data_IF_759525780008
#
_entry.id   IF_759525780008
#
_cell.length_a   1.000
_cell.length_b   1.000
_cell.length_c   1.000
_cell.angle_alpha   90.00
_cell.angle_beta   90.00
_cell.angle_gamma   90.00
#
_symmetry.space_group_name_H-M   'P 1'
#
loop_
_entity.id
_entity.type
_entity.pdbx_description
1 polymer ?
#
# COMPACT_ATOMS: atom_id res chain seq x y z
N UNK A 1 -0.83 -0.15 -36.97
CA UNK A 1 -1.02 1.06 -36.00
C UNK A 1 0.93 1.13 -35.35
N UNK A 2 0.69 2.64 -35.74
CA UNK A 2 2.13 3.18 -35.65
C UNK A 2 2.51 3.91 -34.20
N UNK A 3 3.82 3.40 -34.14
CA UNK A 3 4.17 3.61 -32.56
C UNK A 3 4.88 4.34 -32.32
N UNK A 4 4.82 5.69 -31.82
CA UNK A 4 6.45 7.03 -31.22
C UNK A 4 6.26 6.28 -29.58
N UNK A 5 7.39 6.25 -29.28
CA UNK A 5 7.65 6.13 -27.65
C UNK A 5 8.82 7.01 -27.55
N UNK A 6 8.55 7.99 -26.28
CA UNK A 6 9.95 8.88 -25.82
C UNK A 6 10.33 8.77 -24.04
N UNK A 7 10.38 9.81 -23.78
CA UNK A 7 10.32 9.62 -22.30
C UNK A 7 9.51 10.10 -21.11
N UNK A 8 8.51 10.78 -22.09
CA UNK A 8 6.98 11.49 -21.71
C UNK A 8 5.89 10.37 -21.80
N UNK A 9 6.00 9.68 -23.07
CA UNK A 9 5.24 8.67 -22.90
C UNK A 9 4.99 7.82 -24.19
N UNK A 10 4.05 6.95 -24.23
CA UNK A 10 3.84 6.05 -25.61
C UNK A 10 2.58 7.15 -26.69
N UNK A 11 2.98 6.82 -27.56
CA UNK A 11 1.94 7.48 -28.30
C UNK A 11 1.38 6.63 -29.55
N UNK A 12 0.19 6.35 -29.53
CA UNK A 12 -0.13 5.25 -30.48
C UNK A 12 -0.85 5.32 -31.35
N UNK A 13 -1.15 5.04 -33.25
CA UNK A 13 -1.80 5.83 -33.98
C UNK A 13 -2.28 4.39 -34.75
N UNK A 14 -3.59 4.20 -34.69
CA UNK A 14 -4.37 3.29 -35.48
C UNK A 14 -4.47 3.27 -36.68
N UNK A 15 -4.65 2.36 -37.26
CA UNK A 15 -4.78 2.28 -38.93
C UNK A 15 -6.13 2.86 -39.47
N UNK A 16 -7.03 3.39 -38.73
CA UNK A 16 -8.34 4.26 -38.49
C UNK A 16 -7.89 5.47 -38.32
N UNK A 17 -6.42 5.92 -37.78
CA UNK A 17 -6.09 7.51 -37.97
C UNK A 17 -6.54 8.13 -36.27
N UNK A 18 -6.83 7.08 -34.97
CA UNK A 18 -7.12 7.30 -33.62
C UNK A 18 -5.78 7.19 -32.94
N UNK A 19 -5.48 8.46 -32.41
CA UNK A 19 -4.55 9.03 -31.29
C UNK A 19 -4.87 8.19 -30.06
N UNK A 20 -3.81 7.34 -29.26
CA UNK A 20 -3.66 7.50 -27.94
C UNK A 20 -2.61 7.88 -27.35
N UNK A 21 -2.35 8.64 -26.30
CA UNK A 21 -1.36 8.96 -26.01
C UNK A 21 -1.30 8.64 -24.41
N UNK A 22 -0.34 7.86 -23.62
CA UNK A 22 -0.14 7.43 -22.72
C UNK A 22 0.87 7.85 -22.14
N UNK A 23 0.35 8.75 -20.85
CA UNK A 23 1.78 9.69 -20.36
C UNK A 23 2.50 8.48 -19.43
N UNK A 24 3.57 8.49 -19.42
CA UNK A 24 5.43 7.96 -18.69
C UNK A 24 4.38 7.85 -17.45
N UNK A 25 3.63 9.03 -16.92
CA UNK A 25 2.59 8.77 -15.77
C UNK A 25 1.38 7.94 -15.18
N UNK A 26 1.10 7.56 -16.39
CA UNK A 26 -0.29 6.62 -16.33
C UNK A 26 -0.06 5.17 -15.72
N UNK A 27 -1.08 4.85 -15.02
CA UNK A 27 -0.66 4.17 -14.10
C UNK A 27 -1.20 1.97 -15.02
N UNK A 28 -1.16 2.57 -16.64
CA UNK A 28 -1.40 1.45 -17.72
C UNK A 28 0.21 1.72 -18.32
N UNK A 29 0.96 2.92 -18.10
CA UNK A 29 2.26 2.86 -18.99
C UNK A 29 2.89 1.61 -19.43
N UNK A 30 3.33 1.25 -18.00
CA UNK A 30 4.61 -0.21 -18.23
C UNK A 30 3.54 -1.50 -18.57
N UNK A 31 2.45 -2.04 -18.93
CA UNK A 31 1.50 -2.62 -19.28
C UNK A 31 1.89 -2.52 -20.90
N UNK A 32 1.21 -1.81 -21.07
CA UNK A 32 1.27 -0.86 -22.57
C UNK A 32 2.32 -0.84 -23.25
N UNK A 33 3.76 -0.25 -22.60
CA UNK A 33 5.08 -0.04 -23.06
C UNK A 33 5.15 -1.76 -23.58
N UNK A 34 5.06 -2.86 -22.14
CA UNK A 34 5.71 -4.00 -22.62
C UNK A 34 4.60 -4.63 -23.70
N UNK A 35 3.96 -4.60 -23.43
CA UNK A 35 2.59 -4.82 -24.90
C UNK A 35 3.28 -4.43 -26.76
N UNK A 36 3.59 -3.33 -26.17
CA UNK A 36 3.97 -2.70 -27.53
C UNK A 36 5.77 -2.76 -28.14
N UNK A 37 6.06 -3.24 -27.13
CA UNK A 37 7.50 -3.55 -26.93
C UNK A 37 7.53 -5.25 -27.73
N UNK A 38 6.75 -5.93 -26.61
CA UNK A 38 6.56 -7.63 -27.90
C UNK A 38 6.00 -7.48 -28.73
N UNK A 39 5.93 -6.64 -29.67
CA UNK A 39 5.29 -6.71 -30.88
C UNK A 39 3.86 -6.42 -31.05
N UNK A 40 3.25 -6.24 -29.63
CA UNK A 40 1.90 -6.45 -29.53
C UNK A 40 1.19 -4.70 -30.36
N UNK A 41 0.33 -5.03 -31.97
CA UNK A 41 -0.47 -4.08 -32.72
C UNK A 41 -1.91 -4.23 -32.46
N UNK A 42 -2.50 -4.94 -31.58
CA UNK A 42 -4.07 -4.82 -31.93
C UNK A 42 -4.28 -3.48 -30.61
N UNK A 43 -5.33 -2.49 -31.65
CA UNK A 43 -5.57 -1.28 -30.80
C UNK A 43 -7.06 -2.12 -29.77
N UNK A 44 -7.68 -3.31 -30.09
CA UNK A 44 -8.86 -3.49 -28.84
C UNK A 44 -8.08 -3.81 -27.82
N UNK A 45 -6.91 -4.73 -27.88
CA UNK A 45 -6.02 -5.31 -26.96
C UNK A 45 -5.27 -4.08 -25.91
N UNK A 46 -4.91 -3.15 -26.85
CA UNK A 46 -4.42 -2.13 -26.32
C UNK A 46 -5.04 -1.11 -25.01
N UNK A 47 -6.66 -0.87 -25.68
CA UNK A 47 -7.58 -0.48 -25.02
C UNK A 47 -8.32 -1.47 -23.91
N UNK A 48 -8.17 -2.93 -24.39
CA UNK A 48 -8.40 -3.39 -23.09
C UNK A 48 -7.38 -3.33 -21.52
N UNK A 49 -5.57 -2.86 -21.93
CA UNK A 49 -4.81 -3.24 -21.03
C UNK A 49 -4.94 -1.76 -20.26
N UNK A 50 -5.31 -0.57 -21.05
CA UNK A 50 -5.45 0.65 -20.37
C UNK A 50 -7.04 0.64 -19.72
N UNK A 51 -8.08 0.35 -19.84
CA UNK A 51 -9.40 0.21 -18.97
C UNK A 51 -9.22 -0.71 -18.20
N UNK A 52 -8.38 -2.07 -18.03
CA UNK A 52 -7.82 -3.30 -16.97
C UNK A 52 -7.19 -2.78 -16.09
N UNK A 53 -6.14 -1.89 -16.30
CA UNK A 53 -5.41 -1.00 -15.25
C UNK A 53 -6.37 0.24 -13.94
N UNK A 54 -6.90 0.85 -15.28
CA UNK A 54 -8.04 1.69 -14.34
C UNK A 54 -9.22 1.18 -13.17
N UNK A 55 -9.60 -0.20 -13.94
CA UNK A 55 -10.64 -0.63 -13.25
C UNK A 55 -9.78 -1.42 -11.82
N UNK A 56 -8.84 -1.96 -12.19
CA UNK A 56 -8.13 -2.64 -11.33
C UNK A 56 -7.88 -1.54 -9.88
N UNK A 57 -7.57 -0.48 -10.28
CA UNK A 57 -6.98 0.45 -9.57
C UNK A 57 -8.08 1.37 -8.52
N UNK A 58 -9.52 1.36 -9.48
CA UNK A 58 -10.76 1.50 -8.61
C UNK A 58 -11.04 0.27 -7.50
N UNK A 59 -11.30 -0.79 -8.24
CA UNK A 59 -11.48 -1.77 -7.03
C UNK A 59 -10.74 -2.33 -6.51
N UNK A 60 -9.46 -1.76 -6.24
CA UNK A 60 -8.49 -1.74 -5.05
C UNK A 60 -8.87 -0.38 -3.91
N UNK A 61 -8.99 0.35 -4.68
CA UNK A 61 -9.41 1.58 -3.54
C UNK A 61 -10.71 1.30 -3.14
N UNK A 62 -12.12 1.04 -3.73
CA UNK A 62 -12.83 0.70 -3.17
C UNK A 62 -12.54 -0.62 -2.04
N UNK A 63 -12.20 -1.51 -1.99
CA UNK A 63 -11.55 -2.53 -1.04
C UNK A 63 -10.81 -1.71 -0.05
N UNK A 64 -10.62 -1.03 -0.38
CA UNK A 64 -9.72 0.04 0.62
C UNK A 64 -10.43 0.32 1.61
N UNK A 65 -11.20 1.47 0.70
CA UNK A 65 -12.20 1.91 1.69
C UNK A 65 -13.10 0.59 2.85
N UNK A 66 -13.64 -0.30 2.28
CA UNK A 66 -14.29 -1.05 3.57
C UNK A 66 -13.88 -1.87 4.00
N UNK A 67 -12.43 -1.68 3.94
CA UNK A 67 -11.49 -2.89 5.20
C UNK A 67 -11.48 -1.93 6.10
N UNK A 68 -11.93 -0.30 6.06
CA UNK A 68 -11.56 0.65 6.87
C UNK A 68 -12.52 1.40 7.34
N UNK A 69 -13.49 1.48 6.92
CA UNK A 69 -15.26 2.43 6.57
C UNK A 69 -15.99 1.18 7.39
N UNK A 70 -15.89 -0.07 7.83
CA UNK A 70 -16.92 -0.56 8.66
C UNK A 70 -17.52 -0.53 9.17
N UNK A 71 -18.10 1.24 10.18
CA UNK A 71 -18.96 1.84 10.80
C UNK A 71 -19.24 2.87 10.03
N UNK A 72 -19.92 3.88 11.74
CA UNK A 72 -20.51 5.17 10.93
C UNK A 72 -19.46 6.10 11.32
N UNK A 73 -18.10 5.95 11.79
CA UNK A 73 -16.82 7.02 12.05
C UNK A 73 -16.08 6.85 10.82
N UNK A 74 -15.75 7.76 9.72
CA UNK A 74 -14.71 7.46 9.02
C UNK A 74 -12.95 8.04 9.64
N UNK A 75 -12.75 6.92 9.85
CA UNK A 75 -11.15 6.82 10.18
C UNK A 75 -9.88 7.19 9.45
N UNK A 76 -9.42 8.45 9.31
CA UNK A 76 -8.69 9.17 9.08
C UNK A 76 -7.29 8.64 9.46
N UNK A 77 -6.24 8.90 8.49
CA UNK A 77 -5.15 8.54 8.91
C UNK A 77 -4.42 9.82 10.29
N UNK A 78 -3.28 9.59 10.73
CA UNK A 78 -2.91 10.65 12.12
C UNK A 78 -2.88 12.27 11.39
N UNK A 79 -2.52 12.35 10.26
CA UNK A 79 -2.56 13.49 9.40
C UNK A 79 -3.70 14.08 8.83
N UNK A 80 -5.21 13.25 9.63
CA UNK A 80 -5.90 13.77 8.80
C UNK A 80 -6.54 13.26 7.05
N UNK A 81 -5.48 12.53 6.68
CA UNK A 81 -5.85 12.08 5.24
C UNK A 81 -6.86 11.26 4.99
N UNK A 82 -7.52 10.97 4.13
CA UNK A 82 -7.90 9.83 3.43
C UNK A 82 -7.37 8.79 3.66
N UNK A 83 -7.88 6.99 4.13
CA UNK A 83 -6.84 6.13 3.75
C UNK A 83 -6.90 5.69 2.17
N UNK A 84 -7.66 5.90 1.58
CA UNK A 84 -8.15 6.07 -0.28
C UNK A 84 -6.75 6.20 -0.51
N UNK A 85 -6.31 7.11 -0.42
CA UNK A 85 -4.96 8.11 -1.10
C UNK A 85 -4.18 7.49 -1.21
N UNK A 86 -3.56 7.01 0.35
CA UNK A 86 -2.08 6.61 0.30
C UNK A 86 -2.28 5.14 -0.08
N UNK A 87 -2.85 4.64 -0.31
CA UNK A 87 -3.58 3.11 -0.62
C UNK A 87 -3.42 3.45 -2.45
N UNK A 88 -4.15 4.52 -2.93
CA UNK A 88 -3.64 4.49 -4.51
C UNK A 88 -2.72 5.13 -4.67
N UNK A 89 -1.80 6.30 -3.99
CA UNK A 89 -0.71 6.21 -4.40
C UNK A 89 0.20 4.85 -4.24
N UNK A 90 0.00 4.31 -3.76
CA UNK A 90 1.17 2.66 -3.19
C UNK A 90 0.88 1.89 -4.54
N UNK A 91 -0.20 1.56 -4.87
CA UNK A 91 -1.21 0.89 -6.06
C UNK A 91 -0.30 1.71 -7.55
N UNK A 92 -0.62 2.73 -7.23
CA UNK A 92 0.26 3.15 -8.28
C UNK A 92 1.17 3.24 -8.55
N UNK A 93 2.38 3.37 -7.77
CA UNK A 93 3.35 3.35 -7.35
C UNK A 93 4.32 2.11 -7.54
N UNK A 94 3.24 0.88 -6.82
CA UNK A 94 4.28 -0.30 -6.95
C UNK A 94 3.62 -1.11 -8.74
N UNK A 95 2.47 -0.79 -9.40
CA UNK A 95 1.88 -0.73 -10.47
C UNK A 95 3.35 -0.25 -11.33
N UNK A 96 3.59 0.89 -11.24
CA UNK A 96 4.69 1.46 -11.70
C UNK A 96 5.92 0.54 -11.91
N UNK A 97 6.25 0.04 -10.94
CA UNK A 97 7.55 -0.91 -10.59
C UNK A 97 7.35 -2.19 -11.01
N UNK A 98 6.59 -2.83 -11.09
CA UNK A 98 6.20 -3.83 -11.65
C UNK A 98 5.10 -4.92 -12.17
N UNK A 99 4.88 -6.51 -12.57
CA UNK A 99 3.73 -7.03 -12.06
C UNK A 99 3.36 -7.30 -10.69
N UNK A 100 2.15 -7.23 -10.19
CA UNK A 100 1.98 -8.16 -8.79
C UNK A 100 1.19 -7.21 -7.73
N UNK A 101 1.31 -5.60 -8.15
CA UNK A 101 1.06 -5.00 -6.88
C UNK A 101 -0.19 -4.89 -6.40
N UNK A 102 -1.17 -5.15 -7.30
CA UNK A 102 -2.81 -4.95 -6.76
C UNK A 102 -2.77 -6.10 -6.50
N UNK A 103 -2.52 -7.55 -6.50
CA UNK A 103 -2.52 -8.65 -5.89
C UNK A 103 -2.12 -8.77 -4.38
N UNK A 104 -0.90 -8.22 -4.26
CA UNK A 104 -0.31 -7.66 -3.09
C UNK A 104 -0.97 -7.23 -2.41
N UNK A 105 -1.12 -6.05 -2.45
CA UNK A 105 -2.17 -5.12 -2.16
C UNK A 105 -3.69 -5.12 -1.43
N UNK A 106 -4.42 -6.29 -2.69
CA UNK A 106 -5.84 -6.75 -1.82
C UNK A 106 -5.72 -8.18 -1.33
N UNK A 107 -4.22 -8.41 -1.13
CA UNK A 107 -3.69 -9.49 0.09
C UNK A 107 -3.77 -9.00 1.11
N UNK A 108 -2.91 -7.65 1.16
CA UNK A 108 -3.23 -7.21 2.56
C UNK A 108 -4.10 -6.31 2.88
N UNK A 109 -4.82 -6.11 2.44
CA UNK A 109 -6.29 -5.49 2.59
C UNK A 109 -7.13 -6.87 3.76
N UNK A 110 -7.02 -7.62 2.86
CA UNK A 110 -8.04 -9.33 2.97
C UNK A 110 -7.10 -9.77 4.49
N UNK A 111 -5.72 -9.54 4.97
CA UNK A 111 -5.46 -9.36 5.93
C UNK A 111 -5.92 -8.50 7.11
N UNK A 112 -5.57 -7.62 7.02
CA UNK A 112 -6.19 -5.82 7.73
C UNK A 112 -7.64 -6.15 7.65
N UNK A 113 -8.32 -6.74 7.27
CA UNK A 113 -9.63 -6.44 7.40
C UNK A 113 -9.59 -7.98 9.20
N UNK A 114 -8.86 -8.60 8.81
CA UNK A 114 -8.77 -9.64 10.11
C UNK A 114 -8.47 -8.92 11.25
N UNK A 115 -7.86 -7.82 11.40
CA UNK A 115 -7.86 -7.13 12.65
C UNK A 115 -8.94 -6.65 13.36
N UNK A 116 -9.06 -7.12 14.39
CA UNK A 116 -9.91 -7.03 15.24
C UNK A 116 -10.71 -5.22 15.68
N UNK A 117 -9.61 -4.05 15.26
CA UNK A 117 -9.62 -3.00 15.72
C UNK A 117 -9.98 -1.95 14.61
N UNK A 118 -10.77 -1.18 14.53
CA UNK A 118 -11.14 -0.67 13.32
C UNK A 118 -10.00 0.88 13.68
N UNK A 119 -9.61 1.63 14.72
CA UNK A 119 -8.48 2.22 14.95
C UNK A 119 -7.26 1.72 14.59
N UNK A 120 -6.91 0.08 15.06
CA UNK A 120 -5.65 -0.07 14.34
C UNK A 120 -5.81 0.27 13.23
N UNK A 121 -6.79 -0.49 12.55
CA UNK A 121 -6.93 -0.52 10.70
C UNK A 121 -6.02 0.75 10.07
N UNK A 122 -7.14 1.47 10.53
CA UNK A 122 -6.67 2.88 10.29
C UNK A 122 -5.12 3.17 10.36
N UNK A 123 -5.00 3.51 12.21
CA UNK A 123 -3.53 4.06 12.17
C UNK A 123 -2.62 3.19 11.32
N UNK A 124 -2.38 2.20 10.93
CA UNK A 124 -1.52 1.35 10.00
C UNK A 124 -1.02 2.50 9.12
N UNK A 125 -2.07 3.09 8.11
CA UNK A 125 -2.34 3.99 7.09
C UNK A 125 -1.23 5.44 6.94
N UNK A 126 -1.08 5.48 8.57
CA UNK A 126 -0.20 6.35 9.10
C UNK A 126 1.18 5.98 9.22
N UNK A 127 1.41 4.64 9.60
CA UNK A 127 3.16 4.07 9.17
C UNK A 127 3.06 4.13 7.61
N UNK A 128 2.39 3.39 7.14
CA UNK A 128 2.51 2.88 5.68
C UNK A 128 2.83 4.65 5.12
N UNK A 129 2.31 5.35 4.93
CA UNK A 129 2.68 6.85 4.77
C UNK A 129 3.78 7.16 4.78
N UNK A 130 4.49 7.22 6.11
CA UNK A 130 5.52 7.72 6.41
C UNK A 130 7.26 6.53 6.27
N UNK A 131 6.49 5.00 6.06
CA UNK A 131 7.59 4.33 5.67
C UNK A 131 7.58 3.93 4.32
N UNK A 132 6.23 3.67 3.44
CA UNK A 132 6.10 3.39 1.93
C UNK A 132 5.22 1.84 2.15
N UNK A 133 5.17 1.23 1.50
CA UNK A 133 4.88 -0.04 0.90
C UNK A 133 5.58 -0.77 0.65
N UNK A 134 6.55 -1.59 1.29
CA UNK A 134 6.87 -2.67 1.79
C UNK A 134 6.74 -3.78 1.74
N UNK A 135 5.57 -4.43 1.00
CA UNK A 135 5.04 -5.75 1.19
C UNK A 135 5.26 -7.26 0.46
N UNK A 136 5.09 -7.98 0.96
CA UNK A 136 5.12 -8.96 0.15
C UNK A 136 4.30 -9.58 -0.42
N UNK A 137 4.08 -10.31 -1.71
CA UNK A 137 2.93 -11.02 -2.43
C UNK A 137 1.67 -11.17 -1.91
N UNK A 138 2.28 -11.99 -0.99
CA UNK A 138 0.95 -12.46 0.46
C UNK A 138 0.66 -11.39 1.01
N UNK A 139 0.61 -10.32 0.76
CA UNK A 139 0.19 -9.32 1.72
C UNK A 139 0.37 -8.55 3.37
N UNK A 140 1.46 -9.21 3.73
CA UNK A 140 2.36 -8.92 4.85
C UNK A 140 3.28 -7.72 4.72
N UNK A 141 3.35 -7.21 5.80
CA UNK A 141 4.28 -6.19 5.73
C UNK A 141 5.35 -6.07 6.00
N UNK A 142 7.01 -5.50 5.52
CA UNK A 142 7.87 -5.62 5.98
C UNK A 142 8.35 -4.52 6.47
N UNK A 143 8.98 -4.74 7.85
CA UNK A 143 9.35 -3.34 8.69
C UNK A 143 10.75 -3.72 9.13
N UNK A 144 11.28 -2.95 10.04
CA UNK A 144 12.38 -2.97 10.49
C UNK A 144 12.40 -3.30 12.34
N UNK A 145 13.68 -3.39 12.72
CA UNK A 145 13.48 -3.29 14.13
C UNK A 145 15.06 -3.56 14.42
N UNK A 146 15.09 -2.25 15.49
CA UNK A 146 16.64 -1.61 16.19
C UNK A 146 16.76 -2.70 17.19
N UNK A 147 17.85 -3.10 17.02
CA UNK A 147 18.39 -4.12 18.47
C UNK A 147 19.53 -3.88 18.65
N UNK A 148 20.02 -4.45 20.23
CA UNK A 148 21.59 -4.30 20.50
C UNK A 148 22.42 -4.92 19.51
N UNK A 149 23.53 -5.00 20.04
CA UNK A 149 24.74 -5.56 19.37
C UNK A 149 24.82 -7.03 19.44
N UNK A 150 24.06 -7.65 20.26
CA UNK A 150 23.78 -8.82 21.13
C UNK A 150 22.39 -9.68 20.23
N UNK A 151 22.08 -8.81 19.58
CA UNK A 151 20.40 -8.99 18.95
C UNK A 151 18.87 -9.01 20.04
N UNK A 152 19.39 -8.48 20.97
CA UNK A 152 18.13 -7.99 22.35
C UNK A 152 17.58 -6.63 21.85
N UNK A 153 16.34 -6.61 22.90
CA UNK A 153 15.38 -5.73 22.63
C UNK A 153 16.59 -4.69 23.16
N UNK A 154 16.52 -3.11 22.91
CA UNK A 154 17.46 -1.93 23.26
C UNK A 154 16.68 -2.06 25.19
N UNK A 155 15.05 -2.14 24.95
CA UNK A 155 14.73 -1.62 26.08
C UNK A 155 14.27 -3.08 26.36
N UNK A 156 13.88 -3.35 27.99
CA UNK A 156 13.36 -4.29 28.67
C UNK A 156 11.84 -4.07 28.96
N UNK A 157 10.96 -4.73 28.85
CA UNK A 157 9.75 -5.04 29.21
C UNK A 157 9.20 -5.71 30.72
N UNK A 158 8.46 -5.97 30.97
CA UNK A 158 7.75 -6.59 32.01
C UNK A 158 6.60 -7.92 31.96
N UNK A 159 6.27 -7.93 30.44
CA UNK A 159 5.33 -9.06 29.92
C UNK A 159 5.94 -9.80 29.74
N UNK A 160 5.29 -11.06 29.66
CA UNK A 160 5.74 -12.11 28.91
C UNK A 160 5.51 -12.23 27.38
N UNK A 161 6.95 -12.73 26.73
CA UNK A 161 6.89 -12.40 25.15
C UNK A 161 7.36 -13.89 24.97
N UNK A 162 6.69 -14.32 23.93
CA UNK A 162 7.09 -16.17 23.73
C UNK A 162 7.93 -15.86 22.08
N UNK A 163 8.95 -16.01 22.16
CA UNK A 163 9.83 -16.35 20.89
C UNK A 163 10.10 -17.69 20.53
N UNK A 164 9.80 -18.41 19.56
CA UNK A 164 10.06 -19.36 19.10
C UNK A 164 10.75 -19.31 17.62
N UNK A 165 11.91 -20.36 17.83
CA UNK A 165 13.34 -20.33 17.04
C UNK A 165 13.45 -21.75 16.91
N UNK A 166 13.36 -22.45 15.64
CA UNK A 166 14.16 -23.76 15.32
C UNK A 166 13.31 -24.78 15.96
N UNK A 167 11.99 -24.75 15.95
CA UNK A 167 11.03 -25.71 16.63
C UNK A 167 10.90 -25.43 18.14
N UNK A 168 11.84 -24.29 19.06
CA UNK A 168 11.73 -25.04 20.27
C UNK A 168 10.73 -23.10 20.17
N UNK A 169 10.40 -23.16 21.94
CA UNK A 169 9.31 -21.74 22.09
C UNK A 169 9.76 -21.74 23.55
N UNK A 170 10.00 -20.52 23.69
CA UNK A 170 10.75 -20.02 25.14
C UNK A 170 10.01 -19.14 25.55
N UNK A 171 9.72 -18.36 26.72
CA UNK A 171 9.03 -17.23 27.26
C UNK A 171 10.19 -16.61 27.82
N UNK A 172 10.06 -15.32 27.23
CA UNK A 172 11.36 -14.16 27.80
C UNK A 172 10.25 -12.95 28.80
N UNK A 173 10.96 -12.66 29.97
CA UNK A 173 10.43 -11.26 30.02
C UNK A 173 11.95 -9.96 29.95
N UNK A 174 12.08 -8.86 30.70
CA UNK A 174 12.88 -8.13 30.11
C UNK A 174 13.52 -8.11 28.79
N UNK A 175 14.79 -8.12 28.31
CA UNK A 175 15.00 -7.78 27.14
C UNK A 175 14.90 -9.43 26.30
N UNK A 176 14.12 -9.23 25.14
CA UNK A 176 13.49 -10.01 24.20
C UNK A 176 14.88 -10.22 22.48
N UNK A 177 15.34 -11.52 22.70
CA UNK A 177 15.65 -12.31 21.22
C UNK A 177 15.45 -12.01 20.26
N UNK A 178 15.69 -10.92 19.30
CA UNK A 178 15.54 -10.92 17.45
C UNK A 178 16.54 -11.51 16.70
N UNK A 179 16.48 -13.21 17.03
CA UNK A 179 17.27 -13.80 16.17
C UNK A 179 17.08 -14.02 14.79
N UNK A 180 17.68 -14.08 13.22
CA UNK A 180 16.94 -13.97 12.24
C UNK A 180 16.41 -15.59 12.62
N UNK A 181 14.73 -15.45 11.68
CA UNK A 181 14.20 -16.72 11.70
C UNK A 181 13.36 -17.56 13.53
N UNK A 182 13.82 -16.05 14.05
CA UNK A 182 12.71 -16.26 15.20
C UNK A 182 11.39 -15.74 14.91
N UNK A 183 9.92 -16.43 15.13
CA UNK A 183 8.54 -16.25 15.55
C UNK A 183 8.74 -15.44 16.79
N UNK A 184 8.02 -13.96 17.06
CA UNK A 184 8.16 -13.05 18.33
C UNK A 184 6.34 -12.88 18.63
N UNK A 185 5.96 -13.27 19.75
CA UNK A 185 4.75 -12.99 19.95
C UNK A 185 4.62 -12.63 21.30
N UNK A 186 3.42 -11.42 21.56
CA UNK A 186 2.62 -11.41 23.10
C UNK A 186 1.29 -11.39 22.83
N UNK A 187 0.89 -11.70 23.57
CA UNK A 187 -0.68 -11.83 24.02
C UNK A 187 -1.14 -10.39 23.65
N UNK A 188 -2.38 -10.30 22.35
CA UNK A 188 -2.60 -9.00 21.68
C UNK A 188 -3.46 -8.03 22.74
N UNK A 189 -4.19 -8.90 23.80
CA UNK A 189 -4.56 -8.05 25.08
C UNK A 189 -3.56 -7.41 25.77
N UNK A 190 -2.45 -7.47 26.06
CA UNK A 190 -1.39 -7.21 26.52
C UNK A 190 -0.76 -6.14 26.15
N UNK A 191 -0.27 -5.65 24.68
CA UNK A 191 -0.20 -4.93 23.94
C UNK A 191 -1.40 -3.33 23.42
N UNK A 192 -0.67 -2.71 24.04
CA UNK A 192 -1.27 -0.79 24.73
C UNK A 192 -1.71 -0.51 23.00
N UNK A 193 -3.26 -0.96 23.33
CA UNK A 193 -3.70 0.04 22.16
C UNK A 193 -3.90 1.54 21.79
N UNK A 194 -3.54 2.44 23.17
CA UNK A 194 -3.72 3.33 22.81
C UNK A 194 -2.79 4.29 22.20
N UNK A 195 -2.65 5.13 21.51
CA UNK A 195 -1.62 6.00 20.42
C UNK A 195 -0.92 7.11 21.08
N UNK A 196 -1.28 7.63 22.51
CA UNK A 196 -1.18 8.48 23.15
C UNK A 196 0.03 7.89 24.25
N UNK A 197 -0.29 7.35 24.76
CA UNK A 197 0.15 6.17 25.59
C UNK A 197 2.01 6.44 24.82
N UNK A 198 2.98 6.98 25.18
CA UNK A 198 4.31 6.63 24.40
C UNK A 198 4.99 5.91 24.90
N UNK A 199 6.09 5.11 24.51
CA UNK A 199 6.84 4.36 24.66
C UNK A 199 6.07 3.30 25.45
N UNK A 200 5.06 2.88 25.19
CA UNK A 200 4.28 1.26 25.81
C UNK A 200 4.26 0.05 25.62
N UNK A 201 3.89 -1.30 26.08
CA UNK A 201 4.07 -2.28 26.03
C UNK A 201 3.17 -2.46 24.76
N UNK A 202 3.99 -3.47 24.17
CA UNK A 202 4.31 -3.78 22.96
C UNK A 202 5.62 -4.14 21.98
N UNK A 203 5.55 -4.92 21.34
CA UNK A 203 6.66 -5.32 19.78
C UNK A 203 6.47 -4.57 19.15
N UNK A 204 7.84 -3.56 18.81
CA UNK A 204 8.34 -2.06 18.49
C UNK A 204 8.69 -2.38 17.49
N UNK A 205 8.27 -2.08 15.95
CA UNK A 205 8.53 -2.22 14.40
C UNK A 205 8.95 -0.57 14.34
N UNK A 206 9.42 -0.36 13.61
CA UNK A 206 9.96 1.34 13.20
C UNK A 206 9.64 0.90 11.44
N UNK A 207 9.95 2.49 11.06
CA UNK A 207 10.47 2.50 9.42
C UNK A 207 12.40 2.26 9.52
N UNK A 208 12.91 2.31 8.59
CA UNK A 208 13.98 2.36 8.26
C UNK A 208 14.95 2.88 9.23
N UNK A 209 14.47 4.64 9.29
CA UNK A 209 14.99 5.42 9.84
C UNK A 209 14.78 5.36 11.11
N UNK A 210 13.93 5.22 11.76
CA UNK A 210 13.55 4.82 13.20
C UNK A 210 14.32 4.03 13.65
N UNK A 211 14.38 2.69 13.42
CA UNK A 211 15.39 1.62 13.86
C UNK A 211 16.91 1.43 13.43
N UNK A 212 16.91 2.75 12.31
CA UNK A 212 18.58 2.83 12.60
C UNK A 212 18.95 3.53 13.84
N UNK A 213 18.13 5.15 13.70
CA UNK A 213 18.47 5.91 15.02
C UNK A 213 17.92 5.05 16.37
N UNK A 214 17.25 4.18 16.48
CA UNK A 214 16.91 3.52 17.91
C UNK A 214 17.97 2.46 18.27
N UNK A 215 18.72 1.60 17.39
CA UNK A 215 19.17 0.58 17.88
C UNK A 215 20.79 0.39 17.40
N UNK A 216 21.58 -0.58 17.86
CA UNK A 216 22.69 -0.85 17.26
C UNK A 216 22.96 -1.52 15.99
N UNK A 217 22.14 -2.26 16.11
CA UNK A 217 21.82 -3.11 14.87
C UNK A 217 20.29 -3.47 13.74
N UNK A 218 20.14 -3.57 12.56
CA UNK A 218 18.83 -3.49 12.95
C UNK A 218 18.51 -4.60 11.82
N UNK A 219 17.26 -5.32 12.39
CA UNK A 219 16.72 -6.40 11.49
C UNK A 219 15.44 -6.40 10.66
N UNK A 220 15.70 -7.12 9.65
CA UNK A 220 13.83 -6.61 8.60
C UNK A 220 13.02 -8.03 9.62
N UNK A 221 11.72 -7.75 10.07
CA UNK A 221 10.48 -8.27 10.48
C UNK A 221 9.28 -7.90 9.62
N UNK A 222 8.76 -9.00 9.19
CA UNK A 222 7.82 -9.98 8.98
C UNK A 222 6.19 -9.68 9.45
N UNK A 223 5.51 -8.70 9.25
CA UNK A 223 4.37 -8.12 10.10
C UNK A 223 2.94 -8.37 9.45
N UNK A 224 2.35 -9.44 10.14
CA UNK A 224 0.95 -9.66 9.36
C UNK A 224 -0.01 -8.44 10.00
N UNK A 225 -0.87 -7.84 8.89
CA UNK A 225 -1.48 -6.36 9.58
C UNK A 225 -2.62 -6.72 10.24
N UNK A 226 -3.08 -7.93 10.29
CA UNK A 226 -3.70 -8.25 11.34
C UNK A 226 -3.22 -8.42 13.23
N UNK A 227 -2.11 -8.33 13.10
CA UNK A 227 -1.38 -8.64 14.22
C UNK A 227 -0.85 -6.84 14.43
N UNK A 228 -1.12 -6.05 13.89
CA UNK A 228 -0.58 -4.86 14.34
C UNK A 228 -1.65 -4.18 15.61
N UNK A 229 -1.38 -3.53 16.30
CA UNK A 229 -2.26 -3.41 17.51
C UNK A 229 -2.50 -1.10 17.64
N UNK A 230 -1.37 -0.58 17.35
CA UNK A 230 -1.84 0.38 17.18
C UNK A 230 -0.33 1.24 16.25
N UNK A 231 -0.50 2.45 16.23
CA UNK A 231 0.48 3.27 15.48
C UNK A 231 0.89 4.14 16.38
N UNK A 232 1.48 4.92 16.43
CA UNK A 232 2.10 5.67 18.49
C UNK A 232 1.78 7.43 17.33
N UNK A 233 1.41 8.27 18.33
CA UNK A 233 1.61 9.77 17.38
C UNK A 233 2.96 10.40 17.79
N UNK A 234 3.89 9.73 19.17
CA UNK A 234 5.29 10.37 19.31
C UNK A 234 6.27 10.70 18.28
N UNK A 235 6.14 9.75 16.98
CA UNK A 235 7.00 9.57 16.25
C UNK A 235 6.64 10.09 14.58
N UNK A 236 5.61 10.78 14.83
CA UNK A 236 4.68 10.65 13.51
C UNK A 236 4.77 9.56 12.73
N UNK A 237 4.24 8.66 12.94
CA UNK A 237 4.05 7.32 12.44
C UNK A 237 5.21 6.55 11.74
N UNK A 238 6.17 6.78 12.88
CA UNK A 238 7.75 6.17 12.38
C UNK A 238 7.41 4.76 13.25
N UNK A 239 6.84 4.34 14.45
CA UNK A 239 6.93 2.95 14.93
C UNK A 239 5.24 2.78 14.94
N UNK A 240 5.15 1.30 14.69
CA UNK A 240 3.46 0.76 15.19
C UNK A 240 4.24 -0.28 16.28
N UNK A 241 3.11 -0.74 16.93
CA UNK A 241 3.46 -1.85 17.90
C UNK A 241 2.23 -2.88 17.34
N UNK A 242 2.91 -4.10 17.53
CA UNK A 242 2.93 -5.13 17.07
C UNK A 242 2.30 -6.48 17.81
N UNK A 243 1.03 -7.44 18.03
CA UNK A 243 1.29 -8.59 19.04
C UNK A 243 2.33 -10.08 18.21
N UNK A 244 2.62 -9.27 16.98
CA UNK A 244 3.91 -11.05 16.64
C UNK A 244 4.05 -10.21 15.33
N UNK A 245 5.26 -10.71 15.43
CA UNK A 245 6.66 -10.77 13.99
C UNK A 245 7.05 -11.70 13.86
N UNK A 246 7.73 -11.96 12.48
CA UNK A 246 8.92 -13.12 12.43
C UNK A 246 10.19 -12.26 11.50
N UNK A 247 11.47 -12.33 12.28
CA UNK A 247 13.03 -11.35 12.09
C UNK A 247 12.78 -12.32 10.98
N UNK A 248 13.43 -12.00 9.72
CA UNK A 248 13.98 -12.15 8.35
C UNK A 248 15.26 -12.31 7.80
N UNK A 249 15.85 -11.10 8.30
CA UNK A 249 17.29 -10.91 7.91
C UNK A 249 17.73 -9.88 8.79
N UNK A 250 19.36 -9.78 8.88
CA UNK A 250 19.79 -8.59 9.37
C UNK A 250 19.88 -7.46 8.40
N UNK A 251 19.98 -6.60 8.92
CA UNK A 251 20.10 -5.27 8.14
C UNK A 251 20.75 -4.41 7.79
N UNK A 252 22.27 -4.42 6.72
CA UNK A 252 23.43 -3.30 6.90
C UNK A 252 23.61 -2.65 5.76
N UNK A 253 22.20 -1.91 5.09
CA UNK A 253 22.67 -0.96 4.35
C UNK A 253 21.49 0.03 4.28
N UNK A 254 21.13 0.48 3.35
CA UNK A 254 20.26 1.65 2.95
C UNK A 254 18.65 1.18 2.72
N UNK A 255 17.37 2.25 3.16
CA UNK A 255 16.02 1.76 3.44
C UNK A 255 15.84 0.85 1.97
N UNK A 256 15.01 -0.96 1.99
CA UNK A 256 14.49 -0.94 0.89
C UNK A 256 14.01 -0.20 0.13
N UNK A 257 13.88 -0.29 -1.33
CA UNK A 257 12.80 0.49 -1.98
C UNK A 257 11.43 0.41 -1.93
N UNK A 258 10.53 0.80 -1.87
CA UNK A 258 9.22 0.58 -1.54
C UNK A 258 8.87 -0.33 -3.01
N UNK A 259 8.64 -1.84 -2.59
CA UNK A 259 8.29 -2.62 -3.61
C UNK A 259 7.81 -4.30 -3.18
N UNK A 260 6.89 -4.65 -4.25
CA UNK A 260 6.38 -5.98 -3.17
C UNK A 260 7.19 -6.77 -3.84
N UNK A 261 8.17 -7.37 -2.45
CA UNK A 261 8.76 -8.54 -2.39
C UNK A 261 8.34 -10.06 -2.16
N UNK A 262 8.29 -10.53 -3.29
CA UNK A 262 8.53 -11.92 -3.56
C UNK A 262 8.98 -12.48 -2.23
N UNK A 263 8.77 -13.02 -1.19
CA UNK A 263 8.86 -14.20 -0.43
C UNK A 263 9.10 -15.44 -0.57
N UNK A 264 9.90 -15.93 -1.19
CA UNK A 264 9.18 -17.45 -2.11
C UNK A 264 9.09 -18.43 -0.70
N UNK A 265 8.34 -19.31 -1.03
CA UNK A 265 7.64 -20.26 -0.35
C UNK A 265 8.78 -20.97 0.33
N UNK A 266 8.85 -22.11 1.55
CA UNK A 266 9.65 -22.43 2.33
C UNK A 266 10.75 -23.26 1.83
N UNK A 267 10.86 -23.64 0.34
CA UNK A 267 12.03 -23.96 -0.38
C UNK A 267 12.85 -22.65 -0.38
N UNK A 268 12.67 -21.81 -0.65
CA UNK A 268 13.62 -20.32 -1.11
C UNK A 268 13.81 -20.16 0.51
N UNK A 269 12.62 -20.41 1.93
CA UNK A 269 13.51 -20.32 3.38
C UNK A 269 15.31 -21.33 3.73
N UNK A 270 15.18 -22.41 3.00
CA UNK A 270 16.56 -23.17 2.95
C UNK A 270 17.20 -22.43 1.84
N UNK A 271 17.02 -22.46 0.80
CA UNK A 271 18.35 -21.59 -0.09
C UNK A 271 18.86 -20.70 0.35
N UNK A 272 17.91 -19.58 0.77
CA UNK A 272 18.18 -18.62 1.80
C UNK A 272 19.20 -18.24 2.71
N UNK A 273 18.67 -19.69 3.81
CA UNK A 273 19.76 -19.71 4.86
C UNK A 273 20.97 -20.48 4.20
N UNK A 274 21.38 -20.91 3.04
CA UNK A 274 22.08 -21.94 2.32
C UNK A 274 22.86 -20.40 1.58
N UNK A 275 22.30 -19.27 1.52
CA UNK A 275 23.37 -18.78 0.56
C UNK A 275 24.72 -17.92 1.02
N UNK A 276 25.58 -18.12 0.61
CA UNK A 276 26.96 -17.82 0.76
C UNK A 276 26.82 -16.18 2.05
N UNK A 277 26.04 -15.22 1.36
CA UNK A 277 25.90 -14.03 2.19
C UNK A 277 25.60 -14.36 3.66
N UNK A 278 24.83 -15.51 4.20
CA UNK A 278 24.75 -15.54 5.70
C UNK A 278 25.50 -16.43 6.53
N UNK A 279 27.22 -16.33 5.90
CA UNK A 279 27.78 -16.53 6.69
C UNK A 279 28.59 -15.24 6.90
N UNK A 280 29.78 -15.37 8.03
CA UNK A 280 30.23 -14.21 8.53
C UNK A 280 31.22 -13.59 7.77
N UNK A 281 31.53 -12.27 7.90
CA UNK A 281 32.01 -11.82 6.83
C UNK A 281 33.67 -11.65 6.37
N UNK A 282 34.31 -12.20 5.01
CA UNK A 282 35.54 -11.22 5.05
C UNK A 282 35.46 -10.42 3.30
N UNK A 283 35.63 -9.28 3.45
CA UNK A 283 36.59 -8.08 2.75
C UNK A 283 35.15 -7.60 0.97
N UNK A 284 34.60 -7.05 1.01
CA UNK A 284 35.54 -6.11 -0.31
C UNK A 284 35.47 -6.06 -1.53
N UNK A 285 34.55 -5.84 -2.44
CA UNK A 285 35.02 -4.82 -3.67
C UNK A 285 33.76 -4.38 -4.60
N UNK A 286 33.51 -3.09 -4.44
CA UNK A 286 32.76 -2.41 -5.70
C UNK A 286 33.11 -2.18 -7.11
N UNK A 287 32.07 -1.57 -7.82
CA UNK A 287 31.92 -0.94 -9.18
C UNK A 287 30.73 -0.65 -9.87
N UNK A 288 30.33 0.41 -9.99
CA UNK A 288 28.93 0.73 -10.75
C UNK A 288 29.24 0.90 -12.85
N UNK A 289 28.32 1.10 -13.40
CA UNK A 289 28.89 2.39 -14.37
C UNK A 289 27.36 2.57 -14.81
N UNK A 290 26.86 3.36 -15.34
CA UNK A 290 25.71 4.06 -16.01
C UNK A 290 25.74 3.86 -17.76
N UNK A 291 24.80 3.95 -19.01
CA UNK A 291 24.29 5.51 -18.97
C UNK A 291 23.61 5.13 -20.51
N UNK A 292 22.11 6.34 -20.11
CA UNK A 292 21.87 7.38 -21.30
C UNK A 292 21.19 7.45 -22.39
N UNK A 293 20.81 8.41 -23.35
CA UNK A 293 19.48 8.08 -23.78
C UNK A 293 19.59 9.04 -25.65
N UNK A 294 18.54 9.33 -26.58
CA UNK A 294 18.54 10.17 -27.30
C UNK A 294 17.46 10.26 -27.64
N UNK A 295 16.72 11.84 -27.95
CA UNK A 295 15.75 12.15 -28.37
C UNK A 295 15.65 12.58 -29.83
N UNK A 296 14.24 12.40 -30.88
CA UNK A 296 13.66 13.52 -31.44
C UNK A 296 12.12 14.01 -31.94
N UNK A 297 11.83 14.81 -31.73
CA UNK A 297 11.03 15.78 -32.12
C UNK A 297 9.83 15.54 -33.54
N UNK A 298 8.82 15.61 -33.51
CA UNK A 298 7.62 16.84 -34.42
C UNK A 298 6.11 16.38 -34.26
N UNK A 299 5.41 17.16 -33.88
CA UNK A 299 3.98 17.76 -34.40
C UNK A 299 2.62 17.23 -34.63
N UNK A 300 1.45 18.02 -34.28
CA UNK A 300 0.39 17.75 -33.78
C UNK A 300 -1.03 17.01 -34.70
N UNK A 301 -1.46 16.40 -33.95
CA UNK A 301 -2.95 16.30 -34.49
C UNK A 301 -3.57 15.76 -33.49
N UNK A 302 -5.13 16.21 -33.13
CA UNK A 302 -5.74 15.65 -32.08
C UNK A 302 -6.02 14.48 -31.29
N UNK A 303 -5.77 14.95 -29.99
CA UNK A 303 -5.68 14.17 -28.75
C UNK A 303 -6.56 13.42 -27.88
N UNK A 304 -6.57 12.44 -27.97
CA UNK A 304 -7.43 11.33 -26.87
C UNK A 304 -6.63 11.51 -25.74
N UNK A 305 -6.42 12.46 -24.45
CA UNK A 305 -5.56 12.26 -23.28
C UNK A 305 -6.21 11.12 -22.43
N UNK A 306 -5.86 9.66 -22.39
CA UNK A 306 -5.84 9.30 -21.59
C UNK A 306 -5.93 9.86 -20.23
N UNK A 307 -7.11 10.53 -19.67
CA UNK A 307 -7.25 11.30 -17.78
C UNK A 307 -6.39 10.34 -17.17
N UNK A 308 -5.48 10.73 -16.40
CA UNK A 308 -5.17 10.30 -15.22
C UNK A 308 -6.26 9.74 -14.32
N UNK A 309 -5.82 8.58 -13.70
CA UNK A 309 -7.03 8.06 -12.62
C UNK A 309 -7.50 9.15 -11.47
N UNK A 310 -8.59 9.91 -11.98
CA UNK A 310 -8.88 11.43 -11.06
C UNK A 310 -9.80 10.95 -9.88
N UNK A 311 -9.22 11.42 -8.74
CA UNK A 311 -9.84 11.04 -6.99
C UNK A 311 -10.78 11.06 -7.20
N UNK A 312 -11.79 12.09 -7.97
CA UNK A 312 -12.88 12.40 -8.10
C UNK A 312 -13.77 11.45 -8.39
N UNK A 313 -12.97 10.34 -10.05
CA UNK A 313 -13.72 9.30 -10.01
C UNK A 313 -13.60 8.00 -9.01
N UNK A 314 -12.64 7.96 -8.44
CA UNK A 314 -12.13 6.90 -7.50
C UNK A 314 -13.65 7.26 -6.43
N UNK A 315 -13.73 8.65 -5.95
CA UNK A 315 -14.59 9.05 -4.98
C UNK A 315 -15.97 8.90 -5.50
N UNK A 316 -16.59 8.83 -6.77
CA UNK A 316 -17.76 8.70 -7.15
C UNK A 316 -18.06 7.13 -7.53
N UNK A 317 -17.06 6.42 -7.88
CA UNK A 317 -17.31 4.59 -7.84
C UNK A 317 -17.52 4.10 -6.28
N UNK A 318 -16.86 4.84 -5.46
CA UNK A 318 -17.25 4.40 -3.87
C UNK A 318 -18.49 4.69 -3.40
N UNK A 319 -19.05 6.15 -3.94
CA UNK A 319 -20.56 6.51 -3.25
C UNK A 319 -21.56 5.70 -4.13
N UNK A 320 -21.13 5.19 -5.34
CA UNK A 320 -21.92 4.25 -6.03
C UNK A 320 -22.12 3.23 -5.37
N UNK A 321 -20.90 2.43 -5.33
CA UNK A 321 -21.14 1.11 -4.56
C UNK A 321 -21.48 1.07 -2.88
N UNK A 322 -21.43 2.03 -2.10
CA UNK A 322 -22.40 2.47 -1.17
C UNK A 322 -23.81 2.68 -1.35
N UNK A 323 -24.12 3.13 -2.14
CA UNK A 323 -25.98 3.27 -2.24
C UNK A 323 -26.61 2.20 -2.86
N UNK A 324 -25.48 1.41 -3.72
CA UNK A 324 -25.80 -0.66 -3.91
C UNK A 324 -26.17 -1.00 -2.76
N UNK A 325 -25.33 -1.01 -1.62
CA UNK A 325 -25.57 -1.77 -0.39
C UNK A 325 -26.03 -1.24 0.62
N UNK A 326 -26.50 -0.10 0.64
CA UNK A 326 -27.44 1.20 1.54
C UNK A 326 -28.98 0.00 0.95
N UNK A 327 -29.56 0.21 1.87
CA UNK A 327 -31.02 0.01 1.80
C UNK A 327 -31.88 1.45 2.42
N UNK A 328 -30.78 2.45 2.67
CA UNK A 328 -31.59 3.73 2.70
C UNK A 328 -30.63 4.65 1.99
N UNK A 329 -31.80 5.17 1.42
CA UNK A 329 -30.98 6.95 0.82
C UNK A 329 -29.92 7.40 1.67
N UNK A 330 -29.06 8.06 1.24
CA UNK A 330 -27.79 8.63 2.02
C UNK A 330 -27.96 10.04 1.91
N UNK A 331 -27.77 10.76 2.67
CA UNK A 331 -27.97 12.78 2.65
C UNK A 331 -26.36 12.86 2.91
N UNK A 332 -26.25 14.24 1.96
CA UNK A 332 -24.83 14.51 1.62
C UNK A 332 -24.23 15.11 3.10
N UNK A 333 -24.65 14.97 4.00
CA UNK A 333 -24.54 15.34 5.64
C UNK A 333 -23.69 13.95 5.92
N UNK A 334 -24.32 12.87 5.91
CA UNK A 334 -23.84 11.73 6.15
C UNK A 334 -22.45 11.07 5.38
N UNK A 335 -22.27 11.50 4.00
CA UNK A 335 -21.43 11.23 3.43
C UNK A 335 -20.15 12.12 3.59
N UNK A 336 -20.71 13.82 3.91
CA UNK A 336 -20.03 14.25 4.59
C UNK A 336 -19.15 14.43 5.80
N UNK A 337 -19.51 13.99 6.73
CA UNK A 337 -18.77 13.17 7.36
C UNK A 337 -17.52 12.26 7.58
N UNK A 338 -17.96 11.80 5.80
CA UNK A 338 -16.59 11.02 5.19
C UNK A 338 -15.76 11.37 5.07
N UNK A 339 -15.72 13.07 5.08
CA UNK A 339 -14.31 13.48 3.96
C UNK A 339 -14.15 15.18 4.78
N UNK A 340 -12.74 15.33 4.72
CA UNK A 340 -12.45 16.21 5.33
C UNK A 340 -12.79 17.03 4.88
N UNK A 341 -12.58 18.79 5.44
CA UNK A 341 -13.26 20.04 5.11
C UNK A 341 -12.55 20.14 3.54
N UNK A 342 -11.38 20.51 4.02
CA UNK A 342 -10.20 20.47 2.15
C UNK A 342 -10.79 19.61 1.66
N UNK A 343 -11.37 18.48 1.41
CA UNK A 343 -11.40 17.34 0.53
C UNK A 343 -13.18 17.18 0.37
N UNK A 344 -13.68 18.12 0.80
CA UNK A 344 -15.41 17.77 0.57
C UNK A 344 -15.42 18.52 -1.06
N UNK A 345 -14.64 19.16 -1.17
CA UNK A 345 -14.56 19.81 -3.00
C UNK A 345 -14.63 18.10 -3.79
N UNK A 346 -13.66 17.58 -3.38
CA UNK A 346 -13.67 16.06 -4.30
C UNK A 346 -15.11 15.27 -4.43
N UNK A 347 -15.96 15.32 -2.81
CA UNK A 347 -16.65 14.63 -2.90
C UNK A 347 -17.92 15.30 -3.80
N UNK A 348 -17.74 16.91 -3.27
CA UNK A 348 -18.95 17.52 -4.27
C UNK A 348 -18.73 17.13 -5.66
N UNK A 349 -17.70 17.23 -6.30
CA UNK A 349 -17.09 17.31 -7.97
C UNK A 349 -17.54 15.80 -8.04
N UNK A 350 -17.90 14.62 -6.71
CA UNK A 350 -17.95 13.54 -7.35
C UNK A 350 -19.41 13.09 -7.56
N UNK A 351 -19.96 13.93 -6.58
CA UNK A 351 -21.81 14.07 -6.70
C UNK A 351 -21.91 14.93 -8.10
N UNK A 352 -21.75 15.64 -8.20
CA UNK A 352 -21.75 16.72 -9.43
C UNK A 352 -21.98 15.70 -10.26
N UNK A 353 -20.97 15.33 -10.29
CA UNK A 353 -19.98 14.38 -12.16
C UNK A 353 -21.35 13.00 -11.89
N UNK A 354 -21.42 12.58 -11.01
CA UNK A 354 -22.71 11.54 -10.90
C UNK A 354 -24.31 11.91 -11.18
N UNK A 355 -24.66 13.41 -10.53
CA UNK A 355 -25.63 13.81 -10.49
C UNK A 355 -25.61 14.16 -12.37
N UNK A 356 -24.69 14.83 -12.91
CA UNK A 356 -24.73 15.26 -14.35
C UNK A 356 -24.71 13.78 -15.14
N UNK A 357 -24.62 12.61 -15.09
CA UNK A 357 -23.86 11.35 -15.77
C UNK A 357 -25.47 10.69 -15.33
N UNK A 358 -26.45 11.16 -14.71
CA UNK A 358 -27.74 10.61 -13.93
C UNK A 358 -27.28 9.22 -13.63
N UNK A 359 -26.35 8.96 -12.96
CA UNK A 359 -25.72 7.82 -12.19
C UNK A 359 -26.85 8.20 -11.12
N UNK A 360 -26.58 9.25 -10.13
CA UNK A 360 -27.79 9.30 -8.93
C UNK A 360 -28.84 10.10 -9.53
N UNK A 361 -29.97 10.16 -8.26
CA UNK A 361 -30.79 11.53 -8.08
C UNK A 361 -31.03 11.66 -7.15
N UNK A 362 -31.65 12.94 -6.35
CA UNK A 362 -31.73 13.16 -5.28
C UNK A 362 -33.03 13.76 -4.82
N UNK A 363 -33.50 12.72 -3.87
CA UNK A 363 -34.88 13.05 -3.54
C UNK A 363 -35.26 14.00 -2.99
N UNK A 364 -36.86 14.85 -2.45
CA UNK A 364 -37.40 15.91 -2.11
C UNK A 364 -36.72 16.23 -0.63
N UNK A 365 -35.92 15.62 -0.32
CA UNK A 365 -35.46 15.64 1.33
C UNK A 365 -33.88 15.82 1.26
N UNK A 366 -32.84 16.02 -0.03
CA UNK A 366 -31.77 16.43 -0.20
C UNK A 366 -30.82 14.85 -0.17
N UNK A 367 -31.72 14.06 -0.35
CA UNK A 367 -30.59 12.33 0.03
C UNK A 367 -30.72 11.79 -1.93
N UNK A 368 -29.39 11.43 -1.77
CA UNK A 368 -29.31 10.64 -2.69
C UNK A 368 -29.41 9.21 -3.22
N UNK A 369 -29.45 8.69 -4.33
CA UNK A 369 -30.27 7.54 -4.80
C UNK A 369 -29.46 7.10 -6.07
N UNK A 370 -29.47 5.68 -6.49
CA UNK A 370 -29.21 5.27 -7.72
C UNK A 370 -30.27 5.82 -8.47
N UNK A 371 -30.05 6.13 -9.94
CA UNK A 371 -31.02 6.31 -10.52
C UNK A 371 -31.21 5.06 -11.39
N UNK A 372 -32.70 5.05 -11.53
CA UNK A 372 -33.15 3.44 -11.80
C UNK A 372 -33.08 3.31 -13.42
N UNK A 373 -32.44 3.85 -14.33
CA UNK A 373 -32.15 4.10 -15.55
C UNK A 373 -30.51 3.67 -16.07
N UNK A 374 -30.04 3.75 -15.18
CA UNK A 374 -28.88 3.26 -15.00
C UNK A 374 -28.15 1.73 -14.96
N UNK A 375 -28.37 0.86 -16.22
CA UNK A 375 -27.43 -0.25 -16.09
C UNK A 375 -26.37 -0.12 -16.98
#
# INVERSE_FOLDING_TARGET
>A
MKIISDKTGITCVSDEGKLFVISASDVSYNEVKEYVLSGGRDVEELIAKIMGSKKEITELAQSAVEVVDDGDDTYRTANNDPVVDVILETAIRVRRNGRGGSQAINAFLKRLKKNPTAESRSQLFAWLKAEGFTLTTDGKIIGYKGVSDDFLSISSGREPVSVTLNGTKKTHMGRIPYLVGSKVSIPRNLVDPDRDAHCSVGIHVGTHAYASDFGRRVVLVLVDPKDVVSVPRDCNGQKMRVSRLVVLAEHTGDKIADTVMTIPDPVARKRYRARKGNEAPAATTVNDADTEASDTEADATTTVAADPVDIVDVVAAAVVEKLKKSSTPLKKRDLYKRFSANRRDHLDAALDKLLSANSLVQDNTGAYLLSSTGK
#
